data_IF_040182430919
#
_entry.id   IF_040182430919
#
_cell.length_a   1.000
_cell.length_b   1.000
_cell.length_c   1.000
_cell.angle_alpha   90.00
_cell.angle_beta   90.00
_cell.angle_gamma   90.00
#
_symmetry.space_group_name_H-M   'P 1'
#
loop_
_entity.id
_entity.type
_entity.pdbx_description
1 polymer ?
#
# COMPACT_ATOMS: atom_id res chain seq x y z
N UNK A 1 55.57 50.66 30.19
CA UNK A 1 54.88 50.68 29.61
C UNK A 1 54.54 49.20 28.54
N UNK A 2 53.69 48.16 29.09
CA UNK A 2 53.05 47.49 28.19
C UNK A 2 51.93 46.89 28.47
N UNK A 3 51.06 47.14 27.38
CA UNK A 3 49.62 46.81 27.04
C UNK A 3 49.64 45.28 26.63
N UNK A 4 49.38 44.21 27.61
CA UNK A 4 48.99 42.86 27.04
C UNK A 4 47.57 43.21 26.54
N UNK A 5 47.27 42.90 25.13
CA UNK A 5 46.04 42.54 24.77
C UNK A 5 45.73 41.16 24.79
N UNK A 6 44.65 40.93 26.06
CA UNK A 6 44.11 40.05 26.19
C UNK A 6 43.06 39.65 24.87
N UNK A 7 43.40 38.58 23.95
CA UNK A 7 42.66 38.21 23.13
C UNK A 7 41.53 36.95 23.11
N UNK A 8 40.18 37.45 24.16
CA UNK A 8 39.14 36.92 24.23
C UNK A 8 38.61 36.02 22.89
N UNK A 9 38.97 34.94 22.38
CA UNK A 9 38.46 34.17 21.49
C UNK A 9 37.06 33.44 21.40
N UNK A 10 36.10 34.01 20.82
CA UNK A 10 34.82 33.85 21.18
C UNK A 10 34.54 32.61 20.10
N UNK A 11 34.81 31.47 21.06
CA UNK A 11 34.25 29.88 20.66
C UNK A 11 33.07 29.50 20.46
N UNK A 12 32.32 30.15 19.28
CA UNK A 12 30.75 29.48 19.02
C UNK A 12 31.17 27.98 18.65
N UNK A 13 29.96 27.04 19.35
CA UNK A 13 29.79 26.21 19.41
C UNK A 13 28.40 25.92 18.69
N UNK A 14 28.50 26.02 17.71
CA UNK A 14 27.42 25.66 16.79
C UNK A 14 26.58 24.17 16.98
N UNK A 15 26.08 23.98 17.84
CA UNK A 15 25.25 23.55 18.26
C UNK A 15 24.13 22.75 17.00
N UNK A 16 24.73 21.73 15.94
CA UNK A 16 23.52 20.98 14.80
C UNK A 16 22.43 20.38 15.65
N UNK A 17 21.10 21.12 14.91
CA UNK A 17 20.19 20.86 14.93
C UNK A 17 19.72 19.98 14.33
N UNK A 18 20.07 18.31 14.77
CA UNK A 18 19.90 17.46 13.70
C UNK A 18 18.05 17.17 14.11
N UNK A 19 17.57 17.83 12.81
CA UNK A 19 16.16 17.42 12.64
C UNK A 19 16.08 15.36 11.90
N UNK A 20 15.49 15.18 12.91
CA UNK A 20 15.46 13.80 11.79
C UNK A 20 14.14 13.68 11.21
N UNK A 21 14.42 13.77 10.10
CA UNK A 21 13.51 13.69 9.10
C UNK A 21 13.06 12.30 9.13
N UNK A 22 11.75 12.30 8.89
CA UNK A 22 10.74 11.21 9.08
C UNK A 22 11.30 10.14 7.12
N UNK A 23 11.61 8.96 7.83
CA UNK A 23 11.81 7.90 6.57
C UNK A 23 11.56 6.56 6.60
N UNK A 24 10.69 6.44 5.41
CA UNK A 24 10.31 5.09 5.18
C UNK A 24 10.59 4.49 4.28
N UNK A 25 11.02 3.02 3.87
CA UNK A 25 11.35 2.07 3.22
C UNK A 25 10.34 0.88 2.88
N UNK A 26 10.48 1.08 1.69
CA UNK A 26 8.90 -0.37 1.61
C UNK A 26 9.99 -1.15 0.85
N UNK A 27 10.27 -2.58 0.76
CA UNK A 27 11.35 -3.53 0.15
C UNK A 27 10.57 -4.66 -0.19
N UNK A 28 10.53 -5.32 -1.36
CA UNK A 28 9.61 -6.42 -1.83
C UNK A 28 11.55 -8.13 -2.21
N UNK A 29 10.40 -8.65 -1.40
CA UNK A 29 11.60 -9.79 -1.52
C UNK A 29 10.58 -11.26 -2.34
N UNK A 30 10.88 -11.13 -3.90
CA UNK A 30 9.98 -12.15 -4.48
C UNK A 30 10.70 -13.68 -4.83
N UNK A 31 9.90 -14.22 -4.03
CA UNK A 31 10.69 -15.71 -4.10
C UNK A 31 9.63 -16.41 -4.73
N UNK A 32 8.63 -15.82 -5.51
CA UNK A 32 7.55 -16.91 -6.34
C UNK A 32 8.41 -17.43 -7.86
N UNK A 33 9.67 -16.50 -7.77
CA UNK A 33 10.45 -16.71 -9.32
C UNK A 33 9.76 -16.33 -10.69
N UNK A 34 8.46 -15.57 -10.20
CA UNK A 34 7.84 -15.05 -11.76
C UNK A 34 6.86 -13.58 -10.91
N UNK A 35 6.86 -12.98 -11.75
CA UNK A 35 5.61 -11.27 -11.39
C UNK A 35 6.56 -10.69 -11.10
N UNK A 36 5.93 -9.47 -11.16
CA UNK A 36 6.78 -8.15 -11.18
C UNK A 36 6.50 -7.52 -9.97
N UNK A 37 6.84 -7.21 -8.41
CA UNK A 37 6.42 -7.02 -7.42
C UNK A 37 6.21 -5.01 -8.11
N UNK A 38 4.65 -4.38 -7.37
CA UNK A 38 4.39 -3.18 -7.55
C UNK A 38 4.03 -2.45 -6.63
N UNK A 39 4.70 -1.76 -6.26
CA UNK A 39 4.22 -0.24 -5.07
C UNK A 39 3.67 0.65 -5.75
N UNK A 40 2.57 1.04 -5.91
CA UNK A 40 1.67 2.22 -6.33
C UNK A 40 0.90 3.15 -5.34
N UNK A 41 0.99 4.42 -5.50
CA UNK A 41 0.59 5.41 -4.89
C UNK A 41 0.35 7.03 -5.69
N UNK A 42 -0.61 7.44 -5.37
CA UNK A 42 -1.09 8.48 -6.02
C UNK A 42 -1.49 8.32 -7.56
N UNK A 43 -1.84 7.07 -7.71
CA UNK A 43 -1.95 6.65 -9.46
C UNK A 43 -0.63 6.41 -10.38
N UNK A 44 0.54 6.41 -9.67
CA UNK A 44 1.98 6.25 -10.49
C UNK A 44 2.91 4.90 -9.75
N UNK A 45 3.20 3.61 -10.42
CA UNK A 45 4.01 2.68 -10.09
C UNK A 45 5.35 3.64 -9.91
N UNK A 46 5.68 3.36 -8.76
CA UNK A 46 6.85 4.25 -7.78
C UNK A 46 8.18 3.03 -8.04
N UNK A 47 7.97 1.98 -7.18
CA UNK A 47 9.05 0.59 -7.91
C UNK A 47 8.76 -0.43 -8.32
N UNK A 48 9.56 -1.47 -8.34
CA UNK A 48 9.60 -2.81 -8.59
C UNK A 48 10.12 -3.33 -7.50
N UNK A 49 11.32 -3.21 -6.71
CA UNK A 49 12.08 -3.31 -5.57
C UNK A 49 11.95 -3.11 -4.48
N UNK A 50 12.64 -1.70 -4.43
CA UNK A 50 12.56 -1.08 -2.85
C UNK A 50 12.24 0.67 -3.47
N UNK A 51 11.42 1.34 -2.30
CA UNK A 51 10.97 2.68 -2.50
C UNK A 51 11.32 3.42 -1.04
N UNK A 52 12.06 4.39 -1.01
CA UNK A 52 12.39 4.86 0.32
C UNK A 52 11.69 6.56 -0.01
N UNK A 53 10.54 6.63 1.11
CA UNK A 53 10.68 8.05 0.96
C UNK A 53 10.88 8.93 2.20
N UNK A 54 11.52 10.39 1.73
CA UNK A 54 11.64 11.20 2.82
C UNK A 54 10.60 11.72 3.55
N UNK A 55 9.60 11.08 3.94
CA UNK A 55 8.54 11.48 4.34
C UNK A 55 7.35 10.32 4.47
N UNK A 56 5.59 10.61 4.91
CA UNK A 56 5.18 9.35 4.58
C UNK A 56 4.78 8.82 3.70
N UNK A 57 4.79 7.93 3.32
CA UNK A 57 3.86 6.75 2.16
C UNK A 57 2.03 7.23 2.55
N UNK A 58 1.49 7.63 2.16
CA UNK A 58 -0.02 7.55 2.40
C UNK A 58 -0.43 6.24 1.73
N UNK A 59 -1.40 5.81 2.09
CA UNK A 59 -2.48 5.18 0.91
C UNK A 59 -2.12 4.24 -0.27
N UNK A 60 -1.02 3.57 -0.10
CA UNK A 60 0.26 3.16 -0.88
C UNK A 60 -0.64 2.23 -0.79
N UNK A 61 -0.62 0.68 -2.47
CA UNK A 61 -1.37 -0.45 -2.67
C UNK A 61 0.42 -1.20 -3.19
N UNK A 62 0.17 -2.63 -2.92
CA UNK A 62 1.35 -3.20 -3.37
C UNK A 62 0.57 -4.44 -4.16
N UNK A 63 1.06 -5.24 -4.77
CA UNK A 63 0.82 -6.38 -5.22
C UNK A 63 1.53 -7.29 -6.18
N UNK A 64 1.68 -8.38 -6.61
CA UNK A 64 2.44 -9.15 -7.43
C UNK A 64 1.67 -9.17 -8.96
N UNK A 65 2.37 -8.15 -9.39
CA UNK A 65 1.94 -8.24 -11.02
C UNK A 65 2.34 -9.53 -12.05
N UNK A 66 1.04 -10.62 -12.11
CA UNK A 66 1.49 -11.97 -12.81
C UNK A 66 1.00 -12.18 -14.12
N UNK A 67 0.10 -10.91 -15.10
CA UNK A 67 -0.37 -10.65 -16.37
C UNK A 67 -1.90 -10.76 -16.07
N UNK A 68 -2.76 -10.74 -14.94
CA UNK A 68 -3.96 -11.04 -14.69
C UNK A 68 -4.58 -9.41 -14.09
N UNK A 69 -3.38 -8.79 -13.03
CA UNK A 69 -3.85 -7.89 -12.10
C UNK A 69 -4.09 -6.22 -12.81
N UNK A 70 -5.00 -6.11 -12.63
CA UNK A 70 -5.41 -4.83 -13.01
C UNK A 70 -4.52 -3.63 -11.98
N UNK A 71 -4.59 -2.28 -12.26
CA UNK A 71 -4.04 -1.66 -12.02
C UNK A 71 -4.00 -1.15 -10.54
N UNK A 72 -5.24 -1.33 -9.43
CA UNK A 72 -5.18 -1.08 -8.83
C UNK A 72 -5.52 -2.32 -7.51
N UNK A 73 -4.60 -3.56 -8.24
CA UNK A 73 -4.44 -4.56 -7.89
C UNK A 73 -5.79 -5.44 -7.91
N UNK A 74 -7.03 -5.09 -8.76
CA UNK A 74 -7.95 -5.88 -8.70
C UNK A 74 -7.37 -7.79 -9.46
N UNK A 75 -8.02 -8.49 -9.20
CA UNK A 75 -8.06 -9.59 -9.33
C UNK A 75 -6.61 -10.42 -8.32
N UNK A 76 -5.83 -9.26 -8.27
CA UNK A 76 -4.61 -10.65 -6.99
C UNK A 76 -4.71 -9.79 -5.75
N UNK A 77 -3.75 -10.78 -4.85
CA UNK A 77 -3.49 -10.29 -3.51
C UNK A 77 -3.05 -9.09 -2.99
N UNK A 78 -4.09 -8.13 -2.77
CA UNK A 78 -4.06 -6.61 -2.47
C UNK A 78 -3.25 -6.28 -1.24
N UNK A 79 -2.31 -5.79 -0.67
CA UNK A 79 -1.45 -4.87 0.21
C UNK A 79 -1.70 -4.16 0.29
N UNK A 80 -2.25 -3.33 1.03
CA UNK A 80 -2.65 -1.63 1.80
C UNK A 80 -1.60 -1.41 2.68
N UNK A 81 -0.94 -0.36 2.55
CA UNK A 81 -0.24 0.57 3.73
C UNK A 81 0.06 1.96 3.90
N UNK A 82 0.29 2.52 4.88
CA UNK A 82 0.84 3.67 5.38
C UNK A 82 1.67 3.68 6.27
N UNK A 83 2.76 4.68 5.13
CA UNK A 83 3.81 4.47 6.66
C UNK A 83 3.69 5.76 6.98
N UNK A 84 3.97 6.11 8.32
CA UNK A 84 4.09 7.49 8.93
C UNK A 84 4.56 6.92 10.52
N UNK A 85 5.45 8.04 10.85
CA UNK A 85 5.66 8.47 11.99
C UNK A 85 4.39 8.58 13.16
N UNK A 86 3.99 8.22 14.48
CA UNK A 86 3.12 7.92 15.30
C UNK A 86 3.54 9.60 15.75
N UNK A 87 2.13 10.64 15.15
CA UNK A 87 1.94 11.91 15.81
C UNK A 87 1.08 11.91 16.89
N UNK A 88 0.24 10.63 17.36
CA UNK A 88 -0.91 10.36 18.13
C UNK A 88 -0.67 9.05 18.37
N UNK A 89 -1.52 8.41 19.49
CA UNK A 89 -1.31 6.63 19.80
C UNK A 89 -2.25 6.33 18.86
N UNK A 90 -2.00 5.43 18.01
CA UNK A 90 -2.26 4.92 17.13
C UNK A 90 -2.46 5.34 15.95
N UNK A 91 -1.84 6.33 15.67
CA UNK A 91 -1.18 7.33 14.44
C UNK A 91 -0.17 6.81 13.52
N UNK A 92 0.48 5.92 14.10
CA UNK A 92 1.96 5.78 13.38
C UNK A 92 1.34 4.28 12.02
N UNK A 93 2.32 4.08 11.62
CA UNK A 93 2.35 3.42 10.12
C UNK A 93 1.37 1.89 10.45
N UNK A 94 0.63 1.51 9.48
CA UNK A 94 -0.02 0.40 9.23
C UNK A 94 -0.02 -0.41 8.14
N UNK A 95 0.16 -1.54 7.58
CA UNK A 95 0.03 -2.37 6.54
C UNK A 95 -1.15 -3.58 6.74
N UNK A 96 -1.98 -4.10 6.16
CA UNK A 96 -2.79 -4.90 5.95
C UNK A 96 -2.71 -5.77 4.28
N UNK A 97 -3.62 -6.85 4.23
CA UNK A 97 -3.79 -7.73 3.14
C UNK A 97 -4.97 -7.64 3.08
N UNK A 98 -5.54 -7.39 1.82
CA UNK A 98 -7.05 -7.14 1.28
C UNK A 98 -7.43 -8.49 0.10
N UNK A 99 -8.58 -8.92 0.57
CA UNK A 99 -9.29 -10.36 0.25
C UNK A 99 -10.75 -9.81 -0.36
N UNK A 100 -10.61 -8.56 -0.22
CA UNK A 100 -12.50 -7.84 -0.75
C UNK A 100 -12.61 -7.82 -1.97
N UNK A 101 -13.66 -8.19 -2.73
CA UNK A 101 -13.78 -7.99 -4.28
C UNK A 101 -13.88 -6.29 -4.04
N UNK A 102 -12.60 -6.28 -5.69
CA UNK A 102 -12.51 -7.11 -6.53
C UNK A 102 -11.38 -7.34 -6.35
N UNK A 103 -10.24 -7.69 -5.46
CA UNK A 103 -9.39 -8.44 -4.69
C UNK A 103 -9.31 -9.82 -4.71
N UNK A 104 -8.45 -10.71 -4.91
CA UNK A 104 -8.72 -11.92 -4.75
C UNK A 104 -7.34 -12.50 -4.84
N UNK A 105 -7.14 -14.17 -4.11
CA UNK A 105 -5.95 -14.31 -3.49
C UNK A 105 -5.29 -14.88 -4.90
N UNK A 106 -4.10 -14.22 -5.63
CA UNK A 106 -3.41 -14.74 -6.68
C UNK A 106 -2.09 -15.26 -6.33
N UNK A 107 -1.30 -14.90 -5.39
CA UNK A 107 0.32 -15.56 -4.45
C UNK A 107 -0.01 -15.21 -3.17
N UNK A 108 0.79 -16.14 -2.50
CA UNK A 108 0.75 -16.18 -1.22
C UNK A 108 1.61 -14.84 -0.68
N UNK A 109 1.66 -13.69 0.74
CA UNK A 109 2.35 -12.70 0.71
C UNK A 109 1.82 -12.65 2.39
N UNK A 110 3.63 -12.17 2.53
CA UNK A 110 3.51 -11.40 3.74
C UNK A 110 4.43 -10.28 4.03
N UNK A 111 3.41 -9.26 5.20
CA UNK A 111 3.82 -8.45 5.75
C UNK A 111 4.70 -8.44 6.62
N UNK A 112 6.28 -7.89 6.92
CA UNK A 112 6.51 -7.44 8.04
C UNK A 112 7.23 -6.31 8.08
N UNK A 113 7.28 -5.56 9.43
CA UNK A 113 8.09 -4.20 9.36
C UNK A 113 9.36 -4.65 10.64
N UNK A 114 10.10 -3.58 9.93
CA UNK A 114 11.82 -3.67 9.74
C UNK A 114 12.29 -2.02 10.35
N UNK A 115 13.43 -2.14 11.33
CA UNK A 115 13.99 -1.22 11.54
C UNK A 115 12.80 -0.20 12.05
N UNK A 116 12.16 -0.91 13.48
CA UNK A 116 11.16 -0.41 14.25
C UNK A 116 10.12 -1.86 14.42
N UNK A 117 9.10 -1.79 15.48
CA UNK A 117 8.40 -3.55 15.41
C UNK A 117 9.01 -4.92 14.77
N UNK A 118 10.03 -4.43 14.75
CA UNK A 118 10.95 -5.68 14.06
C UNK A 118 10.24 -7.04 13.98
N UNK A 119 9.86 -7.89 13.04
CA UNK A 119 9.11 -9.19 12.78
C UNK A 119 7.76 -9.45 13.09
N UNK A 120 6.86 -7.97 13.28
CA UNK A 120 5.15 -7.66 13.31
C UNK A 120 4.77 -7.70 12.31
N UNK A 121 4.01 -8.53 11.67
CA UNK A 121 3.48 -8.48 10.34
C UNK A 121 2.76 -9.47 10.61
N UNK A 122 1.93 -10.14 9.25
CA UNK A 122 1.09 -10.73 8.88
C UNK A 122 0.78 -11.38 7.43
N UNK A 123 0.82 -12.92 7.63
CA UNK A 123 1.07 -13.99 6.23
C UNK A 123 -0.24 -14.43 5.86
N UNK A 124 -0.85 -14.40 4.46
CA UNK A 124 -1.87 -15.35 3.85
C UNK A 124 -1.04 -15.65 3.06
N UNK A 125 -1.14 -17.32 2.80
CA UNK A 125 -1.19 -18.14 2.43
C UNK A 125 -1.63 -19.23 1.21
N UNK A 126 -2.71 -18.60 1.68
CA UNK A 126 -3.98 -19.37 0.77
C UNK A 126 -5.09 -18.59 0.49
N UNK A 127 -5.93 -18.73 -0.05
CA UNK A 127 -7.41 -18.02 -0.25
C UNK A 127 -8.37 -17.98 0.33
N UNK A 128 -7.80 -18.82 1.83
CA UNK A 128 -8.97 -19.05 2.69
C UNK A 128 -8.42 -18.04 4.29
N UNK A 129 -7.11 -17.64 3.96
CA UNK A 129 -6.54 -16.90 5.32
C UNK A 129 -7.35 -16.00 6.43
N UNK A 130 -7.17 -16.22 7.60
CA UNK A 130 -7.81 -15.38 7.95
C UNK A 130 -7.09 -14.29 8.43
N UNK A 131 -6.40 -13.90 8.37
CA UNK A 131 -5.20 -12.70 8.50
C UNK A 131 -5.61 -11.72 7.56
N UNK A 132 -6.31 -11.73 6.54
CA UNK A 132 -6.50 -10.72 5.29
C UNK A 132 -7.99 -10.25 5.30
N UNK A 133 -8.67 -8.85 5.23
CA UNK A 133 -9.36 -8.28 4.80
C UNK A 133 -10.49 -9.24 3.86
N UNK A 134 -11.33 -9.90 4.57
CA UNK A 134 -12.63 -10.16 3.44
C UNK A 134 -13.93 -10.07 3.64
N UNK A 135 -14.34 -9.33 4.70
CA UNK A 135 -15.36 -7.88 4.73
C UNK A 135 -14.78 -6.63 5.34
N UNK A 136 -15.45 -5.38 5.41
CA UNK A 136 -14.96 -4.42 5.22
C UNK A 136 -14.70 -4.00 7.14
N UNK A 137 -15.32 -5.16 7.78
CA UNK A 137 -15.00 -4.70 9.42
C UNK A 137 -14.48 -5.57 9.91
N UNK A 138 -13.42 -6.20 9.06
CA UNK A 138 -12.18 -6.94 9.74
C UNK A 138 -11.25 -6.37 10.07
N UNK A 139 -11.25 -5.26 10.73
CA UNK A 139 -10.48 -3.87 11.34
C UNK A 139 -9.04 -4.25 12.43
N UNK A 140 -9.78 -5.95 12.65
CA UNK A 140 -8.70 -6.48 13.97
C UNK A 140 -7.46 -7.20 12.86
N UNK A 141 -7.59 -7.48 11.70
CA UNK A 141 -6.39 -8.12 10.82
C UNK A 141 -5.65 -6.90 9.95
N UNK A 142 -5.79 -5.84 10.54
CA UNK A 142 -4.60 -4.49 10.31
C UNK A 142 -3.54 -4.70 11.23
N UNK A 143 -2.27 -4.71 10.65
CA UNK A 143 -1.10 -4.63 11.52
C UNK A 143 -0.41 -3.26 11.82
N UNK A 144 -0.46 -2.56 12.86
CA UNK A 144 0.59 -1.13 13.45
C UNK A 144 1.72 -1.01 14.15
N UNK A 145 2.29 -0.53 13.53
CA UNK A 145 3.59 -0.20 14.64
C UNK A 145 3.68 0.84 14.59
N UNK A 146 4.17 1.89 15.97
CA UNK A 146 3.84 2.84 16.62
C UNK A 146 5.20 3.50 17.07
N UNK A 147 5.98 3.01 16.43
CA UNK A 147 7.69 3.41 16.29
C UNK A 147 7.93 4.46 15.12
N UNK A 148 8.94 5.23 14.61
CA UNK A 148 9.60 6.24 14.20
C UNK A 148 10.02 5.88 13.06
N UNK A 149 10.35 6.36 12.11
CA UNK A 149 10.96 5.66 10.56
C UNK A 149 11.24 3.83 10.44
N UNK A 150 9.93 3.54 10.53
CA UNK A 150 10.06 2.20 10.64
C UNK A 150 9.55 1.83 8.93
N UNK A 151 10.43 0.60 8.50
CA UNK A 151 10.11 -0.03 7.20
C UNK A 151 9.29 -1.20 7.40
N UNK A 152 9.25 -1.41 5.73
CA UNK A 152 8.11 -2.66 5.38
C UNK A 152 8.95 -3.52 4.70
N UNK A 153 8.97 -4.78 4.25
CA UNK A 153 9.45 -5.99 3.77
C UNK A 153 7.78 -6.38 3.71
N UNK A 154 7.67 -6.22 2.15
CA UNK A 154 6.81 -7.78 1.61
C UNK A 154 7.31 -8.77 0.95
N UNK A 155 6.95 -9.71 1.41
CA UNK A 155 7.52 -11.16 0.66
C UNK A 155 6.09 -11.94 0.15
N UNK A 156 6.64 -11.95 -1.34
CA UNK A 156 5.61 -13.04 -2.04
C UNK A 156 6.42 -13.97 -2.32
N UNK A 157 5.60 -15.58 -1.75
CA UNK A 157 5.70 -16.59 -1.42
C UNK A 157 6.90 -16.86 -0.95
N UNK A 158 6.39 -16.47 0.60
CA UNK A 158 7.57 -16.48 0.99
C UNK A 158 8.47 -18.08 1.83
N UNK A 159 7.01 -18.89 1.41
CA UNK A 159 7.70 -20.06 1.79
C UNK A 159 8.35 -21.04 0.42
N UNK A 160 8.52 -20.12 -0.60
CA UNK A 160 8.94 -20.56 -1.92
C UNK A 160 7.45 -21.25 -2.75
N UNK A 161 6.77 -21.51 -2.36
CA UNK A 161 5.41 -22.11 -3.09
C UNK A 161 5.15 -20.91 -3.67
N UNK A 162 5.32 -21.32 -4.86
CA UNK A 162 4.45 -20.53 -5.92
C UNK A 162 2.70 -21.00 -5.65
N UNK A 163 1.62 -20.34 -5.63
CA UNK A 163 -0.12 -20.54 -6.00
C UNK A 163 0.21 -21.45 -7.21
N UNK A 164 0.53 -22.92 -6.79
CA UNK A 164 0.11 -23.49 -7.86
C UNK A 164 -1.74 -23.75 -7.53
N UNK A 165 -2.02 -22.39 -8.18
CA UNK A 165 -3.59 -22.72 -8.85
C UNK A 165 -3.89 -23.80 -9.73
N UNK A 166 -3.97 -24.76 -9.16
CA UNK A 166 -4.28 -26.41 -10.58
C UNK A 166 -5.02 -25.75 -11.15
N UNK A 167 -4.02 -25.32 -12.56
CA UNK A 167 -4.26 -25.42 -13.82
C UNK A 167 -4.94 -26.86 -14.10
N UNK A 168 -5.92 -26.61 -13.65
CA UNK A 168 -7.05 -28.24 -13.97
C UNK A 168 -6.98 -27.98 -15.76
N UNK A 169 -5.74 -28.42 -16.16
CA UNK A 169 -5.26 -29.26 -17.46
C UNK A 169 -6.49 -30.20 -17.72
N UNK A 170 -7.62 -29.67 -18.20
CA UNK A 170 -8.79 -30.84 -18.71
C UNK A 170 -7.56 -31.33 -19.93
N UNK A 171 -6.81 -32.73 -19.33
CA UNK A 171 -6.59 -33.22 -20.75
C UNK A 171 -7.87 -34.07 -20.84
N UNK A 172 -8.07 -33.37 -22.19
CA UNK A 172 -9.29 -33.78 -22.68
C UNK A 172 -8.72 -35.26 -24.10
N UNK A 173 -8.31 -36.42 -23.26
CA UNK A 173 -7.65 -37.29 -24.30
C UNK A 173 -9.03 -37.69 -24.95
N UNK A 174 -8.94 -36.81 -26.35
CA UNK A 174 -9.30 -36.66 -27.43
C UNK A 174 -9.36 -38.26 -28.28
N UNK A 175 -9.97 -39.05 -27.72
CA UNK A 175 -9.44 -40.47 -28.64
C UNK A 175 -9.23 -40.38 -29.97
N UNK A 176 -8.37 -39.80 -30.85
CA UNK A 176 -8.61 -40.21 -31.94
C UNK A 176 -8.77 -41.43 -32.51
N UNK A 177 -10.02 -41.60 -32.77
CA UNK A 177 -10.40 -43.00 -33.71
C UNK A 177 -9.91 -42.38 -35.17
N UNK A 178 -8.75 -42.94 -35.88
CA UNK A 178 -8.55 -43.02 -36.91
C UNK A 178 -9.15 -43.42 -37.70
N UNK A 179 -9.74 -42.49 -38.72
CA UNK A 179 -10.59 -43.45 -40.30
C UNK A 179 -9.48 -42.51 -41.54
N UNK A 180 -9.26 -43.33 -42.04
CA UNK A 180 -8.58 -42.57 -43.12
C UNK A 180 -9.99 -42.21 -44.37
N UNK A 181 -9.64 -40.82 -45.49
CA UNK A 181 -10.22 -40.46 -46.70
C UNK A 181 -9.92 -39.20 -47.18
N UNK A 182 -9.49 -39.17 -48.02
CA UNK A 182 -9.04 -38.41 -49.21
C UNK A 182 -8.76 -36.75 -48.76
N UNK A 183 -7.55 -36.46 -49.19
CA UNK A 183 -6.85 -35.46 -49.74
C UNK A 183 -7.74 -34.53 -50.46
N UNK A 184 -8.36 -32.92 -50.66
CA UNK A 184 -8.57 -32.06 -51.28
C UNK A 184 -8.12 -30.74 -51.17
N UNK A 185 -6.75 -30.57 -52.42
CA UNK A 185 -6.51 -29.52 -52.47
C UNK A 185 -7.22 -28.17 -53.11
N UNK A 186 -6.99 -27.16 -52.28
CA UNK A 186 -7.42 -25.80 -52.51
C UNK A 186 -6.79 -24.61 -52.08
N UNK A 187 -6.30 -24.03 -52.91
CA UNK A 187 -5.31 -23.22 -53.18
C UNK A 187 -5.96 -21.26 -52.73
N UNK A 188 -4.97 -20.40 -52.18
CA UNK A 188 -5.21 -19.78 -50.95
C UNK A 188 -5.82 -18.45 -51.72
N UNK A 189 -6.10 -17.40 -50.99
CA UNK A 189 -6.73 -15.73 -51.36
C UNK A 189 -5.90 -14.49 -50.13
N UNK A 190 -4.69 -14.53 -50.88
CA UNK A 190 -4.92 -12.84 -51.26
C UNK A 190 -5.24 -11.79 -50.27
N UNK A 191 -3.82 -11.36 -49.76
CA UNK A 191 -3.99 -9.53 -49.18
C UNK A 191 -4.99 -9.00 -49.19
N UNK A 192 -4.63 -8.01 -47.82
CA UNK A 192 -4.96 -7.06 -47.41
C UNK A 192 -4.58 -6.37 -46.30
N UNK A 193 -3.95 -5.19 -46.38
CA UNK A 193 -3.33 -4.25 -45.49
C UNK A 193 -4.18 -3.04 -45.65
N UNK A 194 -3.84 -1.38 -45.11
CA UNK A 194 -3.99 -1.41 -43.36
C UNK A 194 -5.23 -0.42 -43.53
N UNK A 195 -5.43 -0.41 -42.07
CA UNK A 195 -6.57 1.15 -41.93
C UNK A 195 -6.24 1.91 -40.84
N UNK A 196 -5.37 2.92 -41.57
CA UNK A 196 -4.71 4.05 -40.61
C UNK A 196 -6.23 4.62 -40.21
N UNK A 197 -6.27 5.19 -38.72
CA UNK A 197 -7.57 6.07 -38.56
C UNK A 197 -5.97 7.40 -37.62
N UNK A 198 -6.16 8.54 -38.66
CA UNK A 198 -5.34 9.73 -37.91
C UNK A 198 -6.64 10.58 -37.03
N UNK A 199 -6.65 10.60 -35.87
CA UNK A 199 -6.82 11.21 -35.44
C UNK A 199 -6.49 12.79 -34.76
N UNK A 200 -7.03 13.91 -35.72
CA UNK A 200 -6.63 15.42 -35.14
C UNK A 200 -6.81 15.52 -33.68
N UNK A 201 -6.63 16.46 -32.93
CA UNK A 201 -5.83 16.92 -31.83
C UNK A 201 -7.37 18.06 -31.85
N UNK A 202 -8.44 18.33 -30.85
CA UNK A 202 -9.35 19.36 -30.85
C UNK A 202 -8.64 20.38 -29.72
N UNK A 203 -8.06 21.75 -30.37
CA UNK A 203 -7.51 22.45 -29.50
C UNK A 203 -8.97 23.51 -28.92
N UNK A 204 -8.84 23.58 -27.66
CA UNK A 204 -10.04 24.23 -26.62
C UNK A 204 -9.76 25.08 -25.89
N UNK A 205 -10.03 26.55 -25.89
CA UNK A 205 -9.13 27.88 -25.94
C UNK A 205 -8.94 28.02 -24.03
N UNK A 206 -7.80 28.96 -24.15
CA UNK A 206 -7.57 29.57 -22.16
C UNK A 206 -8.68 30.03 -21.61
N UNK A 207 -9.35 30.13 -20.71
CA UNK A 207 -9.66 30.65 -19.68
C UNK A 207 -8.60 31.45 -18.48
N UNK A 208 -8.79 32.89 -18.53
CA UNK A 208 -8.70 33.93 -17.56
C UNK A 208 -7.95 33.54 -16.49
N UNK A 209 -6.67 34.26 -16.24
CA UNK A 209 -5.96 34.57 -14.88
C UNK A 209 -7.20 35.73 -14.55
N UNK A 210 -7.02 35.85 -12.65
CA UNK A 210 -7.04 36.92 -12.05
C UNK A 210 -6.36 36.34 -10.96
N UNK A 211 -5.84 37.91 -10.60
CA UNK A 211 -4.99 37.92 -9.85
C UNK A 211 -5.82 38.67 -8.58
N UNK A 212 -5.75 37.90 -7.15
CA UNK A 212 -6.35 38.25 -5.33
C UNK A 212 -5.21 38.21 -4.70
N UNK A 213 -4.97 39.24 -4.13
CA UNK A 213 -3.87 39.96 -3.53
C UNK A 213 -3.93 39.51 -2.14
N UNK A 214 -2.74 39.39 -1.47
CA UNK A 214 -1.44 39.07 -0.46
C UNK A 214 -2.56 40.63 0.79
N UNK A 215 -3.29 39.11 1.33
CA UNK A 215 -3.22 40.07 3.07
C UNK A 215 -2.46 39.37 4.13
N UNK A 216 -1.61 39.51 4.84
CA UNK A 216 -0.98 39.12 6.12
C UNK A 216 -2.41 39.36 7.40
N UNK A 217 -2.58 38.48 7.96
CA UNK A 217 -2.04 39.52 9.63
C UNK A 217 -2.38 38.11 10.46
N UNK A 218 -1.19 38.13 11.01
CA UNK A 218 -0.50 37.63 12.41
C UNK A 218 -2.17 37.26 13.32
N UNK A 219 -2.46 36.06 13.96
CA UNK A 219 -2.35 36.46 15.64
C UNK A 219 -2.71 34.81 16.05
N UNK A 220 -1.82 34.17 16.72
CA UNK A 220 -1.20 32.83 17.63
C UNK A 220 -3.39 33.20 18.74
N UNK A 221 -3.73 31.66 18.85
CA UNK A 221 -4.24 31.84 19.99
C UNK A 221 -3.66 29.96 20.69
N UNK A 222 -3.21 31.25 21.76
CA UNK A 222 -3.05 30.43 23.37
C UNK A 222 -4.39 29.75 23.47
N UNK A 223 -4.41 27.87 23.21
CA UNK A 223 -5.34 26.94 23.71
C UNK A 223 -4.53 26.39 25.28
N UNK A 224 -4.50 27.37 26.38
CA UNK A 224 -4.74 26.36 27.62
C UNK A 224 -5.87 25.95 28.09
N UNK A 225 -6.86 24.63 28.14
CA UNK A 225 -7.26 23.82 29.18
C UNK A 225 -8.58 23.86 29.06
N UNK A 226 -9.02 22.79 28.95
CA UNK A 226 -10.06 22.10 29.44
C UNK A 226 -10.33 20.70 28.92
N UNK A 227 -9.36 19.73 29.76
CA UNK A 227 -9.75 18.38 29.54
C UNK A 227 -9.98 17.75 31.04
N UNK A 228 -11.21 18.28 31.36
CA UNK A 228 -12.14 17.56 32.97
C UNK A 228 -13.89 18.29 33.02
N UNK A 229 -14.24 17.49 31.62
CA UNK A 229 -15.33 17.24 31.44
C UNK A 229 -15.73 16.19 30.45
N UNK A 230 -15.48 15.07 30.48
CA UNK A 230 -15.20 14.32 29.47
C UNK A 230 -15.38 13.06 30.38
N UNK A 231 -15.54 12.27 31.60
CA UNK A 231 -15.75 11.76 32.66
C UNK A 231 -16.79 11.48 32.93
N UNK A 232 -17.92 11.62 32.96
CA UNK A 232 -19.85 11.94 33.34
C UNK A 232 -20.65 11.00 32.68
N UNK A 233 -20.30 10.78 31.63
CA UNK A 233 -21.70 10.03 30.47
C UNK A 233 -21.42 8.87 30.50
N UNK A 234 -20.79 8.27 30.46
CA UNK A 234 -20.70 6.51 30.48
C UNK A 234 -20.70 5.57 31.58
N UNK A 235 -21.16 6.22 32.91
CA UNK A 235 -21.48 5.36 33.57
C UNK A 235 -22.83 5.02 33.69
N UNK A 236 -23.90 5.36 33.04
CA UNK A 236 -25.23 4.76 33.14
C UNK A 236 -25.82 4.06 32.13
N UNK A 237 -24.90 3.00 31.37
CA UNK A 237 -25.26 2.43 30.51
C UNK A 237 -24.76 1.00 31.03
N UNK A 238 -24.87 0.86 32.43
CA UNK A 238 -24.52 -1.00 32.62
C UNK A 238 -25.87 -1.01 33.94
N UNK A 239 -27.20 -0.90 33.82
CA UNK A 239 -27.75 -1.35 34.44
C UNK A 239 -29.37 -1.43 33.74
N UNK A 240 -29.14 -2.38 33.14
CA UNK A 240 -30.83 -2.68 32.61
C UNK A 240 -30.19 -4.09 31.93
N UNK A 241 -29.91 -5.07 31.92
CA UNK A 241 -30.40 -6.38 31.18
C UNK A 241 -30.30 -7.58 32.77
N UNK A 242 -31.46 -7.48 33.29
CA UNK A 242 -31.34 -8.82 34.24
C UNK A 242 -33.13 -8.48 35.16
N UNK A 243 -33.89 -9.31 33.67
CA UNK A 243 -35.31 -10.00 34.62
C UNK A 243 -35.67 -11.94 33.77
N UNK A 244 -35.28 -12.49 34.51
CA UNK A 244 -35.62 -13.70 34.38
C UNK A 244 -37.59 -13.48 34.14
N UNK A 245 -37.94 -14.36 33.16
CA UNK A 245 -39.48 -14.96 33.41
C UNK A 245 -38.99 -16.54 32.92
N UNK A 246 -39.47 -17.06 34.43
CA UNK A 246 -39.87 -18.83 34.19
C UNK A 246 -41.33 -18.80 34.75
N UNK A 247 -41.97 -19.51 33.64
CA UNK A 247 -42.89 -20.23 34.44
C UNK A 247 -43.62 -21.03 32.96
#
# INVERSE_FOLDING_TARGET
MALTLVSVGLLVLTSAISVSAESHTVKFDNRCGYGTPQLIKGGDVLTTTSYTSNGEIAAAIAYLQTGDCLFNGEKCTLLELTMTNPVTVGGGSSADISLIDPHTFSVPARIEFYGGCDGTGTTCDSPDCNTAFRQPDDTWVQIACQENNVNLLITFCPDGSSSSSTQHVTTTTTEVKTNPTTSKKISPPTTTSPVVHSSTPTTTPSSTTTPSSSQSSTSAPVCKRKHAERRAINAHRKRGSGRSFRS
#
